data_IF_957368072342
#
_entry.id   IF_957368072342
#
_cell.length_a   1.000
_cell.length_b   1.000
_cell.length_c   1.000
_cell.angle_alpha   90.00
_cell.angle_beta   90.00
_cell.angle_gamma   90.00
#
_symmetry.space_group_name_H-M   'P 1'
#
loop_
_entity.id
_entity.type
_entity.pdbx_description
1 polymer ?
#
# COMPACT_ATOMS: atom_id res chain seq x y z
N UNK A 1 46.42 -2.56 0.99
CA UNK A 1 46.40 -1.84 -0.05
C UNK A 1 44.73 -2.36 -0.29
N UNK A 2 44.02 -1.26 0.64
CA UNK A 2 42.59 -1.63 0.61
C UNK A 2 41.40 -1.25 -0.63
N UNK A 3 40.61 -2.28 -1.20
CA UNK A 3 39.99 -1.91 -2.51
C UNK A 3 38.51 -2.31 -1.85
N UNK A 4 38.23 -0.92 -1.55
CA UNK A 4 36.26 -0.83 -0.91
C UNK A 4 35.75 -1.04 -2.59
N UNK A 5 34.67 -2.02 -1.83
CA UNK A 5 33.47 -2.68 -2.99
C UNK A 5 32.41 -1.63 -2.17
N UNK A 6 31.96 -0.62 -3.52
CA UNK A 6 30.71 -0.15 -3.24
C UNK A 6 29.53 -0.68 -2.96
N UNK A 7 28.87 -0.61 -2.29
CA UNK A 7 27.08 -1.19 -1.78
C UNK A 7 26.79 -0.78 -3.55
N UNK A 8 26.30 -2.22 -4.06
CA UNK A 8 25.26 -1.66 -5.31
C UNK A 8 23.98 -1.83 -4.31
N UNK A 9 23.65 -0.30 -4.85
CA UNK A 9 22.47 0.15 -4.16
C UNK A 9 21.29 -1.29 -5.34
N UNK A 10 20.76 -1.81 -4.09
CA UNK A 10 19.49 -2.78 -4.84
C UNK A 10 18.16 -2.06 -5.63
N UNK A 11 18.73 -1.84 -7.25
CA UNK A 11 17.34 -1.19 -7.99
C UNK A 11 16.30 -2.42 -7.46
N UNK A 12 15.29 -1.34 -6.96
CA UNK A 12 14.36 -2.03 -6.24
C UNK A 12 13.30 -1.94 -7.40
N UNK A 13 13.10 -3.03 -8.66
CA UNK A 13 12.33 -3.44 -9.22
C UNK A 13 10.44 -2.81 -8.84
N UNK A 14 10.42 -2.06 -9.20
CA UNK A 14 8.63 -1.51 -8.88
C UNK A 14 8.14 -2.52 -9.45
N UNK A 15 7.71 -3.67 -8.79
CA UNK A 15 7.06 -4.43 -9.06
C UNK A 15 5.54 -3.96 -9.58
N UNK A 16 4.87 -4.25 -10.95
CA UNK A 16 3.90 -3.42 -11.47
C UNK A 16 2.53 -4.30 -10.58
N UNK A 17 1.79 -3.86 -10.01
CA UNK A 17 0.71 -4.88 -8.99
C UNK A 17 -0.68 -3.70 -9.80
N UNK A 18 -1.30 -4.56 -9.98
CA UNK A 18 -2.78 -3.99 -10.38
C UNK A 18 -3.07 -3.19 -9.61
N UNK A 19 -4.30 -2.28 -9.28
CA UNK A 19 -4.77 -1.44 -7.70
C UNK A 19 -5.50 -2.88 -7.12
N UNK A 20 -6.23 -3.13 -7.60
CA UNK A 20 -7.36 -4.52 -7.06
C UNK A 20 -6.59 -5.05 -6.08
N UNK A 21 -5.24 -5.87 -6.95
CA UNK A 21 -4.56 -6.36 -6.05
C UNK A 21 -3.55 -6.06 -4.73
N UNK A 22 -3.93 -4.57 -5.14
CA UNK A 22 -2.81 -3.92 -3.76
C UNK A 22 -3.76 -4.08 -2.60
N UNK A 23 -4.93 -3.66 -3.23
CA UNK A 23 -6.16 -3.58 -2.28
C UNK A 23 -6.10 -5.33 -1.16
N UNK A 24 -6.23 -5.93 -2.10
CA UNK A 24 -6.73 -7.45 -1.55
C UNK A 24 -5.35 -7.70 -0.44
N UNK A 25 -3.95 -7.26 -0.91
CA UNK A 25 -2.86 -7.05 -0.04
C UNK A 25 -3.21 -6.82 1.45
N UNK A 26 -3.70 -5.60 0.88
CA UNK A 26 -3.62 -4.78 2.60
C UNK A 26 -5.07 -5.56 3.14
N UNK A 27 -5.92 -6.48 2.62
CA UNK A 27 -6.58 -6.78 3.58
C UNK A 27 -6.16 -7.90 3.96
N UNK A 28 -5.58 -8.99 3.55
CA UNK A 28 -4.95 -10.05 3.74
C UNK A 28 -3.44 -9.69 5.00
N UNK A 29 -3.09 -8.74 4.55
CA UNK A 29 -1.75 -8.60 5.61
C UNK A 29 -2.29 -7.51 7.01
N UNK A 30 -3.93 -7.34 7.07
CA UNK A 30 -4.22 -6.38 7.75
C UNK A 30 -3.48 -5.49 7.99
N UNK A 31 -3.26 -4.43 6.70
CA UNK A 31 -2.35 -3.47 7.30
C UNK A 31 -2.88 -2.10 7.21
N UNK A 32 -2.10 -1.19 8.60
CA UNK A 32 -3.37 -0.28 8.67
C UNK A 32 -3.29 1.00 7.41
N UNK A 33 -4.47 1.19 7.01
CA UNK A 33 -4.72 1.78 5.42
C UNK A 33 -5.08 3.60 6.08
N UNK A 34 -4.95 4.69 5.37
CA UNK A 34 -5.64 5.57 5.36
C UNK A 34 -6.21 5.92 4.12
N UNK A 35 -7.50 6.30 4.35
CA UNK A 35 -8.17 6.67 3.32
C UNK A 35 -9.01 8.54 3.03
N UNK A 36 -8.65 8.91 1.87
CA UNK A 36 -8.77 10.25 1.75
C UNK A 36 -10.30 10.63 1.40
N UNK A 37 -11.16 11.14 1.82
CA UNK A 37 -12.78 11.43 1.17
C UNK A 37 -12.59 12.49 -0.06
N UNK A 38 -13.19 12.47 -0.67
CA UNK A 38 -13.25 12.81 -2.01
C UNK A 38 -13.91 15.00 -1.35
N UNK A 39 -15.12 15.03 -0.94
CA UNK A 39 -15.68 15.87 -0.20
C UNK A 39 -15.15 16.90 0.76
N UNK A 40 -14.55 15.49 1.81
CA UNK A 40 -14.13 16.52 2.79
C UNK A 40 -12.35 15.99 2.83
N UNK A 41 -11.64 16.85 2.21
CA UNK A 41 -10.19 16.82 2.23
C UNK A 41 -9.21 16.87 3.48
N UNK A 42 -9.85 17.59 4.59
CA UNK A 42 -9.30 18.10 5.36
C UNK A 42 -9.40 16.82 6.72
N UNK A 43 -10.70 15.64 6.28
CA UNK A 43 -10.73 14.44 7.00
C UNK A 43 -9.81 13.28 6.31
N UNK A 44 -9.41 12.12 7.15
CA UNK A 44 -8.81 11.51 6.76
C UNK A 44 -9.35 10.28 7.59
N UNK A 45 -10.04 8.40 6.73
CA UNK A 45 -10.13 7.57 8.17
C UNK A 45 -8.66 6.70 7.66
N UNK A 46 -8.24 6.25 9.34
CA UNK A 46 -7.21 5.44 9.15
C UNK A 46 -7.60 3.91 9.78
N UNK A 47 -7.23 2.74 9.40
CA UNK A 47 -7.96 2.02 9.87
C UNK A 47 -7.42 0.30 9.51
N UNK A 48 -7.77 -0.78 9.28
CA UNK A 48 -7.53 -1.55 8.80
C UNK A 48 -8.65 -2.67 8.26
N UNK A 49 -8.79 -2.74 6.72
CA UNK A 49 -9.70 -3.44 6.43
C UNK A 49 -10.07 -4.92 6.93
N UNK A 50 -11.31 -5.01 7.11
CA UNK A 50 -11.48 -6.24 7.10
C UNK A 50 -13.06 -7.15 6.28
N UNK A 51 -13.25 -6.30 5.21
CA UNK A 51 -13.84 -6.87 4.13
C UNK A 51 -14.41 -5.75 2.90
N UNK A 52 -14.40 -6.34 1.64
CA UNK A 52 -14.95 -5.63 0.64
C UNK A 52 -16.12 -6.36 0.12
N UNK A 53 -16.94 -5.54 -0.85
CA UNK A 53 -17.98 -5.82 -1.61
C UNK A 53 -17.55 -5.82 -2.88
N UNK A 54 -18.51 -5.77 -4.32
CA UNK A 54 -18.77 -5.95 -5.37
C UNK A 54 -18.35 -4.30 -5.73
N UNK A 55 -18.77 -3.03 -5.13
CA UNK A 55 -18.53 -1.59 -5.43
C UNK A 55 -17.18 -0.98 -4.56
N UNK A 56 -16.21 -1.92 -4.01
CA UNK A 56 -15.47 -1.56 -2.79
C UNK A 56 -15.63 -1.02 -1.77
N UNK A 57 -16.62 -1.07 -1.31
CA UNK A 57 -17.24 -0.25 -0.42
C UNK A 57 -16.30 -1.61 1.03
N UNK A 58 -15.61 -0.46 2.30
CA UNK A 58 -15.12 -1.36 3.09
C UNK A 58 -15.47 -1.54 4.26
N UNK A 59 -15.20 -2.33 5.05
CA UNK A 59 -15.93 -2.85 6.21
C UNK A 59 -14.74 -2.97 7.58
#
# INVERSE_FOLDING_TARGET
MTFTHRGEGHKVQKVMVWPIDLIFRYLQNSSRIQVRLYEQVNIQIEGHIIGLDEYLNFV
#
